data_IF_178638428176
#
_entry.id   IF_178638428176
#
_cell.length_a   1.000
_cell.length_b   1.000
_cell.length_c   1.000
_cell.angle_alpha   90.00
_cell.angle_beta   90.00
_cell.angle_gamma   90.00
#
_symmetry.space_group_name_H-M   'P 1'
#
loop_
_entity.id
_entity.type
_entity.pdbx_description
1 polymer ?
#
# COMPACT_ATOMS: atom_id res chain seq x y z
N UNK A 1 0.29 21.66 -16.24
CA UNK A 1 0.36 20.56 -15.27
C UNK A 1 1.70 19.35 -15.22
N UNK A 2 2.39 18.95 -14.77
CA UNK A 2 3.10 17.30 -14.67
C UNK A 2 2.25 16.41 -15.30
N UNK A 3 2.52 15.23 -16.24
CA UNK A 3 1.89 14.24 -16.65
C UNK A 3 2.60 13.12 -16.19
N UNK A 4 1.79 12.16 -16.13
CA UNK A 4 2.03 10.70 -15.92
C UNK A 4 3.02 10.21 -16.87
N UNK A 5 4.33 10.01 -16.46
CA UNK A 5 5.44 9.63 -17.63
C UNK A 5 6.04 8.11 -17.26
N UNK A 6 5.69 7.56 -16.65
CA UNK A 6 6.09 6.40 -15.92
C UNK A 6 5.82 5.35 -14.70
N UNK A 7 5.60 4.30 -14.83
CA UNK A 7 4.96 3.30 -14.14
C UNK A 7 5.90 2.39 -14.12
N UNK A 8 6.65 1.99 -12.55
CA UNK A 8 7.68 0.70 -12.38
C UNK A 8 7.36 0.02 -10.83
N UNK A 9 7.04 -1.18 -11.11
CA UNK A 9 6.68 -2.23 -9.95
C UNK A 9 8.42 -3.10 -9.68
N UNK A 10 8.32 -2.62 -8.65
CA UNK A 10 9.54 -3.31 -7.93
C UNK A 10 9.41 -4.38 -6.95
N UNK A 11 9.46 -5.85 -7.27
CA UNK A 11 9.11 -7.07 -6.15
C UNK A 11 10.24 -6.64 -4.85
N UNK A 12 9.14 -7.32 -3.48
CA UNK A 12 10.68 -7.21 -2.58
C UNK A 12 10.09 -8.70 -1.81
N UNK A 13 11.10 -8.65 -0.72
CA UNK A 13 10.24 -9.70 -0.03
C UNK A 13 11.30 -9.03 1.35
N UNK A 14 10.47 -9.11 2.39
CA UNK A 14 11.11 -8.98 4.20
C UNK A 14 10.73 -10.23 4.60
N UNK A 15 12.02 -10.90 5.43
CA UNK A 15 11.55 -11.99 6.09
C UNK A 15 11.21 -11.63 7.68
N UNK A 16 9.85 -12.60 8.30
CA UNK A 16 9.62 -11.90 9.46
C UNK A 16 10.61 -12.60 10.61
N UNK A 17 10.26 -11.72 11.68
CA UNK A 17 11.47 -11.76 12.95
C UNK A 17 11.20 -13.58 13.58
N UNK A 18 9.69 -13.94 13.09
CA UNK A 18 9.20 -15.06 13.61
C UNK A 18 7.99 -15.20 12.60
N UNK A 19 7.38 -16.36 12.59
CA UNK A 19 6.02 -16.63 11.44
C UNK A 19 5.07 -16.51 12.24
N UNK A 20 4.17 -15.48 11.07
CA UNK A 20 2.65 -15.39 12.04
C UNK A 20 2.05 -15.73 11.32
N UNK A 21 1.20 -16.67 12.51
CA UNK A 21 0.28 -17.46 12.13
C UNK A 21 -1.14 -17.17 12.25
N UNK A 22 -2.53 -17.19 11.58
CA UNK A 22 -3.78 -16.86 12.06
C UNK A 22 -4.45 -18.49 11.25
N UNK A 23 -5.65 -18.35 11.58
CA UNK A 23 -6.36 -19.80 11.87
C UNK A 23 -5.80 -20.98 12.03
N UNK A 24 -6.36 -21.82 10.79
CA UNK A 24 -6.45 -23.37 11.60
C UNK A 24 -5.17 -23.37 10.68
N UNK A 25 -4.40 -23.00 9.70
CA UNK A 25 -3.43 -23.68 9.03
C UNK A 25 -2.31 -22.41 7.84
N UNK A 26 -2.80 -21.42 8.31
CA UNK A 26 -2.26 -20.15 7.73
C UNK A 26 -0.51 -19.58 8.26
N UNK A 27 0.24 -19.99 7.73
CA UNK A 27 1.82 -18.89 8.76
C UNK A 27 2.23 -18.37 7.17
N UNK A 28 2.55 -17.02 7.49
CA UNK A 28 3.68 -16.29 6.84
C UNK A 28 4.58 -16.32 7.52
N UNK A 29 5.95 -16.62 6.79
CA UNK A 29 7.18 -16.73 7.76
C UNK A 29 7.92 -15.26 6.74
N UNK A 30 7.51 -14.85 5.45
CA UNK A 30 8.15 -13.32 4.83
C UNK A 30 6.83 -12.42 4.27
N UNK A 31 6.97 -11.26 4.88
CA UNK A 31 5.94 -10.69 3.75
C UNK A 31 6.50 -10.59 2.30
N UNK A 32 5.94 -10.45 1.20
CA UNK A 32 5.79 -10.48 -0.60
C UNK A 32 5.20 -9.19 -0.94
N UNK A 33 5.70 -8.44 -0.87
CA UNK A 33 5.28 -6.79 -1.64
C UNK A 33 6.15 -6.32 -2.59
N UNK A 34 5.52 -5.38 -3.62
CA UNK A 34 6.05 -4.54 -4.45
C UNK A 34 6.09 -3.28 -4.24
N UNK A 35 7.06 -2.16 -4.29
CA UNK A 35 7.04 -0.59 -4.61
C UNK A 35 6.14 -0.45 -5.89
N UNK A 36 5.30 0.26 -5.92
CA UNK A 36 5.00 1.11 -6.87
C UNK A 36 5.71 2.35 -6.84
N UNK A 37 6.40 2.58 -7.99
CA UNK A 37 7.10 3.78 -8.25
C UNK A 37 6.07 4.48 -9.56
N UNK A 38 5.60 5.73 -9.32
CA UNK A 38 5.01 6.56 -10.91
C UNK A 38 5.85 7.44 -10.83
N UNK A 39 6.38 7.98 -11.82
CA UNK A 39 7.34 9.68 -12.80
C UNK A 39 6.36 10.39 -13.51
N UNK A 40 6.82 11.47 -12.63
CA UNK A 40 5.87 12.67 -13.61
C UNK A 40 6.49 13.16 -14.60
N UNK A 41 6.50 14.23 -15.83
CA UNK A 41 7.28 14.79 -16.44
C UNK A 41 7.97 15.46 -16.31
N UNK A 42 7.99 15.66 -14.80
CA UNK A 42 9.12 16.67 -14.68
C UNK A 42 9.92 16.49 -13.38
N UNK A 43 10.03 14.84 -13.62
CA UNK A 43 11.19 14.14 -12.04
C UNK A 43 10.27 13.95 -10.87
N UNK A 44 9.03 14.37 -10.79
CA UNK A 44 8.66 14.13 -9.68
C UNK A 44 8.93 12.20 -9.25
N UNK A 45 8.32 12.08 -8.24
CA UNK A 45 8.01 10.40 -7.71
C UNK A 45 7.69 10.54 -6.65
N UNK A 46 6.10 9.48 -6.91
CA UNK A 46 5.16 9.26 -5.69
C UNK A 46 5.78 7.43 -5.50
N UNK A 47 5.33 7.24 -4.56
CA UNK A 47 5.78 5.45 -4.36
C UNK A 47 4.62 5.36 -3.39
N UNK A 48 4.02 4.01 -3.30
CA UNK A 48 3.30 3.20 -2.82
C UNK A 48 3.73 1.52 -2.81
N UNK A 49 3.54 0.69 -1.48
CA UNK A 49 3.35 -0.61 -1.64
C UNK A 49 1.91 -1.34 -1.66
N UNK A 50 2.39 -2.35 -2.80
CA UNK A 50 1.12 -3.40 -2.96
C UNK A 50 1.65 -4.62 -2.00
N UNK A 51 0.76 -5.15 -0.96
CA UNK A 51 0.72 -6.23 -0.39
C UNK A 51 0.49 -7.18 -1.25
N UNK A 52 1.10 -8.02 -1.42
CA UNK A 52 0.65 -9.82 -2.49
C UNK A 52 0.10 -10.46 -1.08
N UNK A 53 -0.75 -10.75 -1.40
CA UNK A 53 -1.69 -11.72 -0.11
C UNK A 53 -2.43 -12.53 -0.98
N UNK A 54 -2.22 -13.81 -1.90
CA UNK A 54 -2.92 -14.23 -2.71
C UNK A 54 -3.94 -15.07 -2.12
N UNK A 55 -4.22 -15.32 -0.37
CA UNK A 55 -4.72 -16.05 0.05
C UNK A 55 -6.38 -14.36 1.14
N UNK A 56 -5.93 -13.75 1.01
CA UNK A 56 -6.47 -12.89 2.27
C UNK A 56 -7.08 -11.68 0.50
N UNK A 57 -6.63 -11.29 -0.12
CA UNK A 57 -6.96 -10.73 -1.49
C UNK A 57 -7.04 -11.02 -2.99
N UNK A 58 -7.04 -12.37 -2.88
CA UNK A 58 -6.53 -12.93 -4.14
C UNK A 58 -5.69 -12.51 -5.11
N UNK A 59 -4.72 -11.63 -4.83
CA UNK A 59 -3.91 -10.71 -5.73
C UNK A 59 -2.26 -11.43 -5.47
N UNK A 60 -1.68 -12.13 -6.51
CA UNK A 60 -0.39 -12.53 -6.67
C UNK A 60 0.17 -11.38 -7.33
N UNK A 61 1.94 -11.59 -7.17
CA UNK A 61 2.95 -10.74 -8.39
C UNK A 61 2.46 -10.82 -9.78
N UNK A 62 2.26 -11.78 -10.23
CA UNK A 62 1.53 -11.98 -11.87
C UNK A 62 0.53 -11.36 -11.88
N UNK A 63 -0.49 -11.47 -11.02
CA UNK A 63 -1.60 -10.77 -11.66
C UNK A 63 -1.85 -8.81 -11.28
N UNK A 64 -0.90 -8.71 -10.20
CA UNK A 64 -0.73 -7.37 -10.38
C UNK A 64 0.21 -6.92 -11.27
N UNK A 65 1.01 -7.52 -11.78
CA UNK A 65 1.80 -7.29 -12.44
C UNK A 65 1.00 -7.04 -14.02
N UNK A 66 0.25 -8.07 -14.64
CA UNK A 66 -0.54 -7.78 -15.60
C UNK A 66 -1.77 -6.49 -15.56
N UNK A 67 -2.06 -6.39 -14.40
CA UNK A 67 -3.10 -5.40 -13.63
C UNK A 67 -2.91 -3.99 -14.47
N UNK A 68 -1.12 -4.16 -13.49
CA UNK A 68 -0.39 -3.15 -14.05
C UNK A 68 -0.04 -2.99 -15.65
N UNK A 69 0.25 -3.66 -16.39
CA UNK A 69 0.49 -3.76 -17.55
C UNK A 69 -1.03 -2.81 -18.41
N UNK A 70 -2.09 -3.69 -18.18
CA UNK A 70 -3.01 -3.24 -18.62
C UNK A 70 -3.51 -1.42 -18.59
N UNK A 71 -3.36 -1.35 -17.30
CA UNK A 71 -3.59 0.25 -16.65
C UNK A 71 -2.53 1.25 -17.63
N UNK A 72 -1.55 0.79 -17.28
CA UNK A 72 -0.25 1.71 -18.22
C UNK A 72 -0.57 2.81 -19.00
N UNK A 73 -0.75 2.29 -20.25
CA UNK A 73 -1.15 3.13 -21.36
C UNK A 73 -2.59 3.95 -21.02
N UNK A 74 -3.06 3.53 -20.05
CA UNK A 74 -4.22 4.80 -19.39
C UNK A 74 -4.02 5.78 -18.49
N UNK A 75 -3.19 5.63 -17.68
CA UNK A 75 -2.36 6.18 -16.86
C UNK A 75 -1.59 7.22 -17.78
N UNK A 76 -0.55 6.56 -18.38
CA UNK A 76 -0.31 7.66 -19.20
C UNK A 76 -0.11 8.98 -20.02
N UNK A 77 0.45 9.79 -19.60
CA UNK A 77 -0.06 11.00 -20.22
C UNK A 77 -1.43 11.90 -19.42
N UNK A 78 -2.05 11.47 -18.71
CA UNK A 78 -2.88 11.83 -17.67
C UNK A 78 -2.51 13.01 -17.03
N UNK A 79 -2.86 14.50 -16.56
CA UNK A 79 -2.43 15.32 -16.05
C UNK A 79 -2.12 14.85 -14.24
N UNK A 80 -1.38 15.13 -13.30
CA UNK A 80 -1.29 14.10 -11.97
C UNK A 80 -2.28 14.88 -11.25
N UNK A 81 -3.02 16.29 -11.65
CA UNK A 81 -4.15 16.67 -10.95
C UNK A 81 -5.45 16.34 -11.52
N UNK A 82 -5.89 15.97 -12.77
CA UNK A 82 -6.61 15.04 -13.15
C UNK A 82 -7.02 13.78 -12.10
N UNK A 83 -7.93 14.29 -11.16
CA UNK A 83 -8.28 13.07 -9.75
C UNK A 83 -8.99 12.42 -10.09
N UNK A 84 -10.29 12.88 -11.15
CA UNK A 84 -11.46 12.53 -11.89
C UNK A 84 -11.01 11.59 -12.50
N UNK A 85 -10.00 11.58 -13.94
CA UNK A 85 -9.37 11.20 -15.04
C UNK A 85 -9.13 9.54 -14.56
N UNK A 86 -8.11 10.30 -13.64
CA UNK A 86 -7.47 8.85 -12.67
C UNK A 86 -8.37 7.95 -12.10
N UNK A 87 -9.49 8.59 -11.07
CA UNK A 87 -10.19 7.23 -10.76
C UNK A 87 -11.08 6.56 -11.99
N UNK A 88 -11.25 7.56 -12.67
CA UNK A 88 -12.07 7.24 -13.59
C UNK A 88 -11.78 5.55 -15.09
N UNK A 89 -10.15 5.85 -15.06
CA UNK A 89 -9.30 4.63 -15.24
C UNK A 89 -9.27 3.16 -14.24
N UNK A 90 -8.86 3.58 -12.88
CA UNK A 90 -8.98 2.52 -11.72
C UNK A 90 -10.31 1.75 -11.65
N UNK A 91 -11.20 3.08 -11.56
CA UNK A 91 -12.68 2.13 -11.60
C UNK A 91 -13.01 1.24 -12.41
N UNK A 92 -12.89 1.79 -13.62
CA UNK A 92 -12.77 0.85 -15.03
C UNK A 92 -12.56 -0.46 -15.10
N UNK A 93 -11.23 -1.05 -13.96
CA UNK A 93 -10.65 -1.65 -13.89
C UNK A 93 -10.76 -2.54 -12.88
N UNK A 94 -12.04 -3.76 -13.05
CA UNK A 94 -12.69 -4.51 -12.42
C UNK A 94 -11.35 -5.25 -11.14
N UNK A 95 -11.45 -5.86 -9.62
CA UNK A 95 -10.39 -6.68 -9.14
C UNK A 95 -9.02 -5.77 -8.66
N UNK A 96 -8.07 -5.88 -8.47
CA UNK A 96 -7.00 -5.68 -7.87
C UNK A 96 -6.87 -4.61 -7.18
N UNK A 97 -7.66 -4.51 -5.54
CA UNK A 97 -7.95 -3.39 -5.16
C UNK A 97 -6.26 -2.95 -4.61
N UNK A 98 -5.35 -3.51 -4.25
CA UNK A 98 -4.00 -3.61 -3.80
C UNK A 98 -3.40 -2.84 -4.44
N UNK A 99 -3.34 -3.10 -5.74
CA UNK A 99 -2.79 -2.81 -6.94
C UNK A 99 -3.23 -1.21 -7.11
N UNK A 100 -4.83 -1.12 -7.22
CA UNK A 100 -5.34 0.35 -7.31
C UNK A 100 -5.28 1.31 -6.34
N UNK A 101 -5.42 0.69 -5.09
CA UNK A 101 -4.82 1.44 -4.11
C UNK A 101 -3.32 2.28 -3.97
N UNK A 102 -2.66 1.26 -4.45
CA UNK A 102 -1.09 1.44 -4.64
C UNK A 102 -0.81 3.12 -5.76
N UNK A 103 -1.47 2.66 -6.81
CA UNK A 103 -1.27 3.88 -7.79
C UNK A 103 -1.96 4.85 -7.19
N UNK A 104 -3.22 4.85 -7.02
CA UNK A 104 -4.17 6.03 -6.11
C UNK A 104 -3.22 6.73 -5.87
N UNK A 105 -2.59 5.79 -4.38
CA UNK A 105 -1.68 6.70 -3.18
C UNK A 105 -0.39 7.28 -3.82
N UNK A 106 0.36 6.60 -4.88
CA UNK A 106 1.38 6.73 -5.58
C UNK A 106 1.55 8.21 -6.69
N UNK A 107 0.08 8.48 -7.03
CA UNK A 107 -0.56 9.31 -7.63
C UNK A 107 -0.57 10.50 -7.19
N UNK A 108 -1.24 10.18 -6.20
CA UNK A 108 -0.77 11.64 -5.01
C UNK A 108 0.43 12.34 -4.53
N UNK A 109 0.81 11.21 -4.17
CA UNK A 109 2.29 11.68 -3.69
C UNK A 109 2.96 12.01 -4.70
N UNK A 110 2.89 11.34 -6.11
CA UNK A 110 4.14 12.28 -7.18
C UNK A 110 3.29 13.49 -7.72
N UNK A 111 2.13 14.11 -7.45
CA UNK A 111 1.10 15.09 -7.60
C UNK A 111 1.66 16.51 -6.43
N UNK A 112 2.07 15.68 -5.21
CA UNK A 112 1.99 16.59 -3.89
C UNK A 112 3.74 17.14 -3.60
N UNK A 113 4.32 16.34 -4.06
CA UNK A 113 5.93 16.37 -4.69
C UNK A 113 6.26 17.43 -5.46
N UNK A 114 5.34 17.30 -6.53
CA UNK A 114 5.47 18.29 -7.76
C UNK A 114 4.92 19.76 -7.69
N UNK A 115 4.51 19.80 -6.43
CA UNK A 115 3.68 20.87 -5.75
C UNK A 115 4.57 21.58 -4.62
N UNK A 116 5.92 20.51 -4.62
CA UNK A 116 7.01 20.96 -3.87
C UNK A 116 6.14 20.48 -2.31
N UNK A 117 5.18 19.93 -2.10
CA UNK A 117 4.26 19.54 -0.77
C UNK A 117 4.67 18.12 -0.61
N UNK A 118 4.44 17.68 0.64
CA UNK A 118 4.23 16.72 1.71
C UNK A 118 2.99 16.02 1.04
N UNK A 119 2.55 14.98 1.26
CA UNK A 119 1.01 14.04 0.72
C UNK A 119 0.37 14.79 2.38
N UNK A 120 0.88 14.81 3.20
CA UNK A 120 -0.40 15.27 4.31
C UNK A 120 -0.75 16.48 4.41
N UNK A 121 -0.07 17.57 3.46
CA UNK A 121 -0.30 18.52 3.76
C UNK A 121 -1.90 18.69 2.40
N UNK A 122 -1.05 18.35 1.08
CA UNK A 122 -2.35 18.42 0.48
C UNK A 122 -3.34 17.48 0.77
N UNK A 123 -3.41 16.57 1.45
CA UNK A 123 -4.33 16.02 1.91
C UNK A 123 -5.62 16.61 3.16
N UNK A 124 -4.47 17.64 3.34
CA UNK A 124 -5.32 17.90 5.07
C UNK A 124 -5.53 17.79 5.92
N UNK A 125 -5.12 16.53 6.58
CA UNK A 125 -5.80 15.94 7.72
C UNK A 125 -6.32 16.32 8.92
N UNK A 126 -7.68 15.97 9.31
CA UNK A 126 -8.97 16.82 10.19
C UNK A 126 -7.69 16.59 11.20
N UNK A 127 -7.17 15.68 11.42
CA UNK A 127 -6.52 15.14 12.95
C UNK A 127 -5.02 14.67 12.91
N UNK A 128 -4.32 15.18 13.86
CA UNK A 128 -2.75 15.15 14.23
C UNK A 128 -2.23 13.61 14.78
N UNK A 129 -3.61 12.98 15.51
CA UNK A 129 -3.46 11.72 16.41
C UNK A 129 -3.93 10.79 16.01
N UNK A 130 -4.61 9.73 15.38
CA UNK A 130 -5.28 8.23 15.67
C UNK A 130 -5.12 7.14 16.90
N UNK A 131 -6.27 6.79 16.97
CA UNK A 131 -5.95 5.69 17.93
C UNK A 131 -5.47 4.44 17.37
N UNK A 132 -4.38 3.47 17.24
CA UNK A 132 -3.77 2.28 16.80
C UNK A 132 -4.48 1.27 17.41
N UNK A 133 -4.68 0.52 16.88
CA UNK A 133 -5.14 -1.11 17.92
C UNK A 133 -3.43 -1.94 17.17
N UNK A 134 -3.32 -2.65 18.17
CA UNK A 134 -2.25 -3.92 17.60
C UNK A 134 -3.34 -5.41 17.60
N UNK A 135 -2.78 -6.49 16.51
CA UNK A 135 -3.54 -7.69 16.45
C UNK A 135 -2.70 -8.84 17.29
N UNK A 136 -3.19 -9.34 18.37
CA UNK A 136 -2.15 -10.16 18.95
C UNK A 136 -2.26 -11.56 17.91
N UNK A 137 -1.35 -12.29 17.57
CA UNK A 137 -1.24 -13.29 16.79
C UNK A 137 -1.48 -14.45 17.73
N UNK A 138 -1.80 -15.53 17.08
CA UNK A 138 -2.15 -16.86 17.37
C UNK A 138 -0.80 -17.30 18.20
N UNK A 139 -0.92 -18.03 18.81
CA UNK A 139 0.29 -18.54 19.89
C UNK A 139 -0.68 -19.72 21.05
N UNK A 140 0.38 -19.74 21.73
CA UNK A 140 0.60 -20.74 23.19
C UNK A 140 -0.23 -19.47 24.11
N UNK A 141 -0.85 -19.50 25.11
CA UNK A 141 -1.32 -18.63 26.27
C UNK A 141 -0.53 -17.86 26.70
N UNK A 142 0.73 -18.55 26.94
CA UNK A 142 1.69 -17.78 27.85
C UNK A 142 2.35 -16.47 26.86
N UNK A 143 2.69 -16.85 25.82
CA UNK A 143 3.65 -16.48 24.29
C UNK A 143 2.20 -14.94 24.61
N UNK A 144 0.67 -15.01 23.68
CA UNK A 144 -0.05 -14.11 23.81
C UNK A 144 0.12 -13.28 25.00
N UNK A 145 -0.13 -13.80 26.21
CA UNK A 145 -0.34 -13.25 27.27
C UNK A 145 0.88 -11.96 27.82
N UNK A 146 2.12 -12.52 27.55
CA UNK A 146 3.65 -12.22 27.52
C UNK A 146 3.62 -10.95 26.47
N UNK A 147 3.36 -11.18 25.34
CA UNK A 147 2.92 -10.20 23.82
C UNK A 147 2.15 -8.80 24.69
N UNK A 148 0.75 -9.40 24.35
CA UNK A 148 -0.20 -8.06 25.59
C UNK A 148 0.73 -7.55 26.50
N UNK A 149 1.09 -8.43 27.70
CA UNK A 149 1.63 -7.49 28.60
C UNK A 149 2.86 -6.07 28.63
N UNK A 150 3.50 -6.62 27.45
CA UNK A 150 4.67 -5.69 26.58
C UNK A 150 3.79 -4.82 26.47
N UNK A 151 2.95 -4.83 25.16
CA UNK A 151 2.11 -4.04 24.46
C UNK A 151 1.79 -2.84 25.56
N UNK A 152 0.62 -3.51 26.58
CA UNK A 152 0.14 -2.62 27.29
C UNK A 152 1.43 -1.72 28.36
N UNK A 153 2.37 -1.74 28.44
CA UNK A 153 3.39 -1.68 29.29
C UNK A 153 4.32 -0.28 28.51
N UNK A 154 3.60 -0.49 26.69
CA UNK A 154 4.54 0.54 26.31
C UNK A 154 3.34 1.48 25.51
N UNK A 155 2.10 1.26 26.77
CA UNK A 155 1.27 2.86 26.20
C UNK A 155 0.27 1.85 25.63
N UNK A 156 -0.28 0.53 24.81
CA UNK A 156 -0.94 0.10 23.64
C UNK A 156 -2.08 -0.02 24.90
N UNK A 157 -3.63 0.62 24.40
CA UNK A 157 -4.97 0.61 25.04
C UNK A 157 -5.95 0.02 24.11
N UNK A 158 -5.72 -0.46 23.11
CA UNK A 158 -7.41 -0.85 21.95
C UNK A 158 -6.13 -2.40 21.32
N UNK A 159 -6.97 -3.26 21.51
CA UNK A 159 -6.73 -5.03 21.29
C UNK A 159 -7.21 -5.13 19.77
#
# INVERSE_FOLDING_TARGET
MPTVRDLRLIPFRIPLKAPLRWGKSSELAALEHALLEVELSDGSIGRAEVAIRPTIYGETLGSVRAGLEYLRPRLLGLEADDQEGIRAVLEAFPFNFGLKGALDTALWEAWARSEGEELYQVLKPAKHRVRVAYILGLGEEDEVLEDARTRCLAGLRTW
#
